data_IF_466543091696
#
_entry.id   IF_466543091696
#
_cell.length_a   1.000
_cell.length_b   1.000
_cell.length_c   1.000
_cell.angle_alpha   90.00
_cell.angle_beta   90.00
_cell.angle_gamma   90.00
#
_symmetry.space_group_name_H-M   'P 1'
#
loop_
_entity.id
_entity.type
_entity.pdbx_description
1 polymer ?
#
# COMPACT_ATOMS: atom_id res chain seq x y z
N UNK A 1 -11.62 -16.40 -1.07
CA UNK A 1 -11.18 -16.59 -2.27
C UNK A 1 -11.94 -16.32 -3.00
N UNK A 2 -12.61 -15.29 -4.30
CA UNK A 2 -13.77 -15.64 -5.08
C UNK A 2 -12.13 -16.43 -6.27
N UNK A 3 -12.72 -17.51 -7.16
CA UNK A 3 -12.24 -17.89 -8.29
C UNK A 3 -13.24 -17.89 -9.07
N UNK A 4 -14.42 -17.76 -9.12
CA UNK A 4 -15.10 -17.68 -10.41
C UNK A 4 -16.38 -17.04 -10.48
N UNK A 5 -16.97 -16.08 -11.36
CA UNK A 5 -18.09 -15.80 -11.57
C UNK A 5 -18.76 -16.18 -13.11
N UNK A 6 -19.90 -16.15 -13.22
CA UNK A 6 -20.45 -16.17 -14.11
C UNK A 6 -22.01 -15.65 -14.24
N UNK A 7 -22.78 -15.11 -15.43
CA UNK A 7 -23.78 -14.46 -15.32
C UNK A 7 -24.73 -16.02 -15.45
N UNK A 8 -25.94 -16.17 -15.14
CA UNK A 8 -26.91 -17.25 -15.32
C UNK A 8 -28.09 -16.61 -15.38
N UNK A 9 -29.25 -17.71 -15.81
CA UNK A 9 -30.43 -17.35 -16.41
C UNK A 9 -31.43 -16.05 -15.39
N UNK A 10 -30.90 -16.26 -14.46
CA UNK A 10 -32.04 -15.53 -13.36
C UNK A 10 -30.74 -15.11 -12.29
N UNK A 11 -29.61 -13.96 -12.43
CA UNK A 11 -28.84 -13.60 -11.86
C UNK A 11 -27.39 -13.78 -12.10
N UNK A 12 -26.18 -14.25 -11.04
CA UNK A 12 -25.08 -14.92 -10.77
C UNK A 12 -24.78 -16.08 -10.18
N UNK A 13 -24.37 -16.34 -10.39
CA UNK A 13 -22.98 -17.59 -9.67
C UNK A 13 -21.95 -17.36 -9.11
N UNK A 14 -21.71 -17.07 -8.38
CA UNK A 14 -19.96 -16.97 -8.06
C UNK A 14 -19.42 -17.87 -6.67
N UNK A 15 -18.47 -18.95 -7.45
CA UNK A 15 -17.36 -19.50 -6.82
C UNK A 15 -16.56 -19.25 -6.13
N UNK A 16 -16.09 -19.25 -4.79
CA UNK A 16 -14.82 -19.29 -3.76
C UNK A 16 -14.74 -19.98 -3.34
N UNK A 17 -13.38 -20.07 -2.77
CA UNK A 17 -12.21 -20.75 -1.66
C UNK A 17 -12.75 -20.53 -0.11
N UNK A 18 -13.23 -21.46 0.95
CA UNK A 18 -13.06 -21.25 2.10
C UNK A 18 -12.96 -21.88 2.59
N UNK A 19 -11.78 -22.21 4.05
CA UNK A 19 -11.20 -23.29 4.33
C UNK A 19 -11.08 -24.50 3.47
N UNK A 20 -10.36 -24.22 2.21
CA UNK A 20 -9.83 -25.77 1.56
C UNK A 20 -11.00 -26.11 1.11
N UNK A 21 -12.01 -25.86 1.03
CA UNK A 21 -13.53 -26.00 -0.04
C UNK A 21 -14.05 -25.16 -1.09
N UNK A 22 -14.65 -25.39 -1.72
CA UNK A 22 -15.11 -24.91 -3.09
C UNK A 22 -16.41 -24.98 -2.89
N UNK A 23 -17.02 -23.45 -2.64
CA UNK A 23 -18.47 -22.95 -2.16
C UNK A 23 -19.16 -22.54 -3.63
N UNK A 24 -20.27 -22.48 -3.98
CA UNK A 24 -21.14 -21.13 -4.67
C UNK A 24 -22.38 -20.86 -3.56
N UNK A 25 -22.33 -19.13 -4.28
CA UNK A 25 -23.48 -18.34 -3.90
C UNK A 25 -24.22 -17.98 -4.94
N UNK A 26 -25.61 -17.85 -5.35
CA UNK A 26 -26.22 -17.53 -6.18
C UNK A 26 -26.55 -15.73 -5.81
N UNK A 27 -26.62 -14.95 -6.26
CA UNK A 27 -27.22 -13.52 -6.20
C UNK A 27 -28.01 -12.91 -7.19
N UNK A 28 -28.94 -12.10 -7.02
CA UNK A 28 -29.55 -11.48 -7.99
C UNK A 28 -28.74 -10.31 -9.19
N UNK A 29 -27.78 -9.85 -8.28
CA UNK A 29 -26.56 -9.29 -8.88
C UNK A 29 -25.35 -9.17 -8.03
N UNK A 30 -24.33 -8.84 -8.88
CA UNK A 30 -22.13 -8.70 -8.24
C UNK A 30 -21.76 -7.55 -8.86
N UNK A 31 -21.60 -6.93 -7.86
CA UNK A 31 -19.92 -5.81 -7.93
C UNK A 31 -18.83 -6.31 -7.58
N UNK A 32 -17.97 -6.31 -8.55
CA UNK A 32 -16.78 -6.57 -8.75
C UNK A 32 -15.64 -5.39 -7.84
N UNK A 33 -15.77 -5.36 -6.75
CA UNK A 33 -14.88 -4.79 -5.76
C UNK A 33 -13.86 -5.18 -5.83
N UNK A 34 -12.85 -5.72 -6.83
CA UNK A 34 -11.52 -6.17 -6.53
C UNK A 34 -10.58 -5.63 -7.46
N UNK A 35 -9.40 -6.08 -7.71
CA UNK A 35 -8.41 -5.10 -9.07
C UNK A 35 -9.10 -5.17 -9.84
N UNK A 36 -8.83 -4.42 -10.96
CA UNK A 36 -9.73 -5.16 -12.24
C UNK A 36 -8.49 -5.45 -12.89
N UNK A 37 -7.70 -5.94 -13.57
CA UNK A 37 -7.20 -6.83 -14.10
C UNK A 37 -7.42 -8.27 -13.30
N UNK A 38 -7.62 -8.53 -12.14
CA UNK A 38 -8.37 -9.77 -11.64
C UNK A 38 -9.46 -10.32 -12.55
N UNK A 39 -10.38 -9.27 -12.90
CA UNK A 39 -11.53 -9.50 -13.52
C UNK A 39 -11.85 -10.81 -14.46
N UNK A 40 -10.94 -10.51 -15.48
CA UNK A 40 -10.95 -11.20 -16.57
C UNK A 40 -10.27 -13.07 -16.46
N UNK A 41 -10.07 -12.85 -15.19
CA UNK A 41 -9.49 -14.42 -14.85
C UNK A 41 -10.19 -15.09 -13.81
N UNK A 42 -11.57 -14.72 -13.40
CA UNK A 42 -12.38 -15.30 -12.32
C UNK A 42 -14.11 -14.83 -13.26
N UNK A 43 -13.84 -13.72 -14.47
CA UNK A 43 -15.19 -13.61 -15.07
C UNK A 43 -14.82 -14.05 -16.43
N UNK A 44 -14.92 -15.07 -17.10
CA UNK A 44 -14.57 -15.15 -18.38
C UNK A 44 -15.15 -15.13 -19.83
N UNK A 45 -16.86 -14.65 -19.13
CA UNK A 45 -17.55 -13.86 -20.12
C UNK A 45 -17.12 -11.85 -20.67
N UNK A 46 -16.20 -11.96 -19.53
CA UNK A 46 -15.60 -10.09 -20.32
C UNK A 46 -15.22 -9.88 -21.76
N UNK A 47 -15.90 -9.14 -22.25
CA UNK A 47 -15.61 -8.86 -23.92
C UNK A 47 -14.57 -8.93 -23.77
N UNK A 48 -13.74 -8.97 -24.94
CA UNK A 48 -11.91 -9.23 -25.35
C UNK A 48 -11.59 -7.43 -24.87
N UNK A 49 -12.89 -6.66 -25.74
CA UNK A 49 -12.17 -5.52 -25.69
C UNK A 49 -12.44 -4.63 -24.04
N UNK A 50 -13.00 -4.89 -23.29
CA UNK A 50 -13.54 -4.89 -21.97
C UNK A 50 -12.54 -5.69 -21.30
N UNK A 51 -11.56 -6.33 -21.61
CA UNK A 51 -10.76 -7.57 -20.72
C UNK A 51 -9.53 -6.95 -21.28
N UNK A 52 -9.21 -5.92 -22.15
CA UNK A 52 -7.79 -5.33 -22.68
C UNK A 52 -7.96 -4.57 -21.91
N UNK A 53 -9.24 -3.61 -21.69
CA UNK A 53 -8.85 -2.37 -21.06
C UNK A 53 -9.02 -2.55 -19.00
N UNK A 54 -9.49 -3.14 -18.76
CA UNK A 54 -8.81 -3.62 -17.30
C UNK A 54 -7.42 -4.04 -17.17
N UNK A 55 -7.39 -4.70 -18.11
CA UNK A 55 -5.76 -4.76 -18.39
C UNK A 55 -4.74 -3.69 -17.97
N UNK A 56 -5.24 -2.70 -18.65
CA UNK A 56 -4.04 -1.24 -19.53
C UNK A 56 -4.14 -0.86 -17.95
N UNK A 57 -5.12 -0.65 -16.80
CA UNK A 57 -5.16 -0.15 -15.74
C UNK A 57 -3.96 -0.68 -14.87
N UNK A 58 -2.57 -0.72 -15.09
CA UNK A 58 -1.87 -1.00 -14.39
C UNK A 58 -1.18 -0.43 -13.31
N UNK A 59 -1.22 -0.89 -11.79
CA UNK A 59 -1.39 -0.11 -10.06
C UNK A 59 -0.06 -0.41 -9.80
N UNK A 60 0.06 1.06 -8.98
CA UNK A 60 1.40 1.24 -8.26
C UNK A 60 1.95 0.04 -7.24
N UNK A 61 2.32 -0.18 -7.31
CA UNK A 61 3.13 -1.36 -5.98
C UNK A 61 3.69 -0.16 -5.15
N UNK A 62 2.60 -0.53 -3.73
CA UNK A 62 2.81 0.61 -2.21
C UNK A 62 3.28 -0.31 -1.49
N UNK A 63 4.47 0.69 -0.55
CA UNK A 63 4.89 0.20 0.63
C UNK A 63 4.01 1.50 1.55
N UNK A 64 3.23 0.87 3.01
CA UNK A 64 3.30 1.28 3.83
C UNK A 64 3.34 0.97 5.12
N UNK A 65 4.54 2.00 5.63
CA UNK A 65 5.37 1.22 6.80
C UNK A 65 4.69 2.50 7.68
N UNK A 66 4.24 1.47 8.93
CA UNK A 66 4.12 2.55 10.09
C UNK A 66 4.89 2.02 11.33
N UNK A 67 5.37 3.20 11.88
CA UNK A 67 6.34 3.09 12.69
C UNK A 67 5.67 3.79 14.35
N UNK A 68 5.85 2.65 15.02
CA UNK A 68 5.11 3.55 16.61
C UNK A 68 6.35 4.14 17.18
N UNK A 69 6.26 5.42 17.68
CA UNK A 69 7.50 6.04 18.25
C UNK A 69 6.72 6.12 19.97
N UNK A 70 7.87 5.47 20.65
CA UNK A 70 7.63 6.04 22.40
C UNK A 70 7.37 7.83 22.93
N UNK A 71 7.74 8.27 22.09
CA UNK A 71 7.60 9.80 22.35
C UNK A 71 7.88 10.38 20.53
N UNK A 72 8.06 11.75 20.70
CA UNK A 72 8.17 12.31 19.78
C UNK A 72 9.18 13.55 19.33
N UNK A 73 10.03 13.45 20.74
CA UNK A 73 10.72 14.80 21.05
C UNK A 73 11.59 14.97 20.36
N UNK A 74 12.07 14.13 19.47
CA UNK A 74 13.27 14.29 18.33
C UNK A 74 12.62 15.30 17.19
N UNK A 75 11.62 14.80 16.66
CA UNK A 75 10.66 16.05 15.39
C UNK A 75 10.19 17.37 16.28
N UNK A 76 9.59 17.04 17.18
CA UNK A 76 9.75 18.56 17.83
C UNK A 76 10.91 19.57 18.07
N UNK A 77 12.06 18.69 18.52
CA UNK A 77 13.49 19.54 18.82
C UNK A 77 14.28 19.94 17.14
N UNK A 78 13.71 19.55 16.17
CA UNK A 78 13.97 19.77 15.06
C UNK A 78 12.62 20.63 14.39
N UNK A 79 11.55 20.98 14.92
CA UNK A 79 10.29 21.62 14.08
C UNK A 79 10.36 20.79 12.84
N UNK A 80 9.95 19.61 13.17
CA UNK A 80 9.65 18.50 11.78
C UNK A 80 8.34 18.00 12.46
N UNK A 81 7.59 17.82 11.41
CA UNK A 81 6.09 16.75 11.21
C UNK A 81 6.12 15.84 10.01
N UNK A 82 6.55 16.47 9.03
CA UNK A 82 6.68 15.71 7.85
C UNK A 82 8.03 15.86 7.21
N UNK A 83 8.91 14.75 6.31
CA UNK A 83 10.13 15.12 5.71
C UNK A 83 10.27 14.18 4.27
N UNK A 84 9.73 15.07 3.42
CA UNK A 84 10.23 14.50 2.01
C UNK A 84 11.64 14.74 1.60
N UNK A 85 12.15 13.15 1.32
CA UNK A 85 13.21 12.73 1.17
C UNK A 85 13.25 12.09 -0.32
N UNK A 86 13.49 12.99 -1.27
CA UNK A 86 13.71 11.89 -3.22
C UNK A 86 15.10 11.54 -2.92
N UNK A 87 14.52 10.43 -3.46
CA UNK A 87 16.05 9.22 -3.54
C UNK A 87 16.53 8.35 -2.25
N UNK A 88 15.73 8.74 -1.56
CA UNK A 88 15.60 7.90 0.21
C UNK A 88 15.00 6.43 -0.22
N UNK A 89 15.28 5.45 0.81
CA UNK A 89 14.64 4.27 0.70
C UNK A 89 13.20 4.66 1.02
N UNK A 90 12.67 5.39 2.34
CA UNK A 90 11.12 5.69 1.55
C UNK A 90 11.48 7.40 1.46
N UNK A 91 10.26 7.65 0.43
CA UNK A 91 10.76 8.83 0.36
C UNK A 91 9.44 9.77 0.88
N UNK A 92 8.61 10.04 1.79
CA UNK A 92 7.96 10.44 2.94
C UNK A 92 7.86 9.43 4.07
N UNK A 93 8.08 10.78 5.43
CA UNK A 93 8.08 10.20 6.44
C UNK A 93 7.17 11.31 7.14
N UNK A 94 6.34 11.20 7.78
CA UNK A 94 5.26 11.68 8.27
C UNK A 94 4.83 11.80 9.74
N UNK A 95 4.65 12.58 10.97
CA UNK A 95 3.24 11.84 11.97
C UNK A 95 2.22 11.75 11.42
N UNK A 96 1.15 10.47 11.76
CA UNK A 96 -0.03 10.58 11.79
C UNK A 96 -0.75 12.11 11.93
N UNK A 97 -2.12 11.91 11.45
CA UNK A 97 -2.75 12.60 11.13
C UNK A 97 -3.29 13.62 12.65
N UNK A 98 -3.11 15.06 13.43
CA UNK A 98 -3.80 14.88 15.02
C UNK A 98 -5.21 15.00 14.64
N UNK A 99 -5.74 13.75 15.06
CA UNK A 99 -7.40 13.28 14.99
C UNK A 99 -7.61 12.10 16.10
N UNK A 100 -8.09 12.44 17.19
CA UNK A 100 -8.68 11.41 17.95
C UNK A 100 -9.73 11.20 17.70
N UNK A 101 -10.18 9.60 17.16
CA UNK A 101 -11.34 9.08 16.74
C UNK A 101 -11.91 7.84 17.49
N UNK A 102 -12.64 7.40 18.19
CA UNK A 102 -12.80 6.02 18.78
C UNK A 102 -12.45 6.30 19.73
N UNK A 103 -11.82 5.15 20.14
CA UNK A 103 -11.23 5.41 22.02
C UNK A 103 -9.85 5.79 21.74
N UNK A 104 -8.58 6.09 20.85
CA UNK A 104 -8.04 6.70 20.27
C UNK A 104 -8.05 7.95 20.45
N UNK A 105 -6.36 8.69 21.08
CA UNK A 105 -6.35 10.13 21.31
C UNK A 105 -4.98 10.05 20.72
N UNK A 106 -5.03 11.18 19.75
CA UNK A 106 -3.76 11.88 19.49
C UNK A 106 -2.86 12.57 20.41
N UNK A 107 -1.49 12.19 20.74
CA UNK A 107 -0.87 12.76 21.82
C UNK A 107 -1.01 14.45 21.84
N UNK A 108 -0.83 14.84 23.23
CA UNK A 108 -0.67 16.15 23.75
C UNK A 108 0.69 16.84 23.73
N UNK A 109 1.50 15.82 23.74
CA UNK A 109 3.15 16.54 24.35
C UNK A 109 3.36 15.37 23.72
N UNK A 110 4.96 15.99 23.83
CA UNK A 110 6.15 14.84 22.48
C UNK A 110 6.71 13.87 23.74
N UNK A 111 6.39 13.60 24.55
CA UNK A 111 7.01 12.93 25.65
C UNK A 111 5.62 11.50 25.60
N UNK A 112 4.50 11.65 24.80
CA UNK A 112 3.37 10.79 24.72
C UNK A 112 3.92 9.76 23.49
N UNK A 113 3.07 8.61 23.25
CA UNK A 113 3.34 8.18 21.63
C UNK A 113 2.72 8.53 20.58
N UNK A 114 3.80 7.99 19.46
CA UNK A 114 3.16 8.56 18.33
C UNK A 114 3.17 7.38 17.07
N UNK A 115 2.76 7.67 16.25
CA UNK A 115 2.52 6.99 14.82
C UNK A 115 3.35 7.58 13.95
N UNK A 116 4.68 6.82 13.39
CA UNK A 116 5.16 8.04 11.72
C UNK A 116 4.86 6.99 10.87
N UNK A 117 4.28 7.52 9.42
CA UNK A 117 4.05 6.87 8.43
C UNK A 117 4.99 6.77 7.75
N UNK A 118 5.74 6.08 6.67
CA UNK A 118 6.45 5.97 6.13
C UNK A 118 6.95 5.47 4.71
N UNK A 119 6.66 5.97 3.20
CA UNK A 119 6.58 5.52 2.32
C UNK A 119 7.71 5.33 1.67
N UNK A 120 7.03 3.81 0.76
CA UNK A 120 8.07 3.80 -0.97
C UNK A 120 6.77 3.03 -1.97
N UNK A 121 7.19 3.63 -3.23
CA UNK A 121 7.28 3.23 -4.17
C UNK A 121 7.90 2.22 -4.94
N UNK A 122 8.14 1.04 -4.84
CA UNK A 122 9.21 0.33 -5.84
C UNK A 122 8.40 0.66 -7.20
N UNK A 123 9.92 1.18 -8.10
CA UNK A 123 9.70 0.82 -9.66
C UNK A 123 11.15 0.99 -10.00
N UNK A 124 11.66 0.64 -11.67
CA UNK A 124 12.91 0.48 -11.52
C UNK A 124 12.87 1.73 -13.06
N UNK A 125 13.41 3.08 -12.76
CA UNK A 125 13.18 4.40 -13.67
C UNK A 125 13.87 4.39 -14.73
N UNK A 126 12.92 4.22 -15.88
CA UNK A 126 13.48 4.16 -17.11
C UNK A 126 13.23 3.38 -18.62
N UNK A 127 12.06 2.28 -17.38
CA UNK A 127 11.57 1.01 -17.93
C UNK A 127 9.90 2.31 -18.61
N UNK A 128 9.40 1.54 -19.33
CA UNK A 128 7.80 1.99 -19.43
C UNK A 128 6.93 1.83 -18.27
N UNK A 129 6.30 2.83 -18.45
CA UNK A 129 5.77 2.59 -16.86
C UNK A 129 4.95 1.42 -16.40
N UNK A 130 4.23 0.76 -17.25
CA UNK A 130 3.80 -0.68 -16.94
C UNK A 130 4.84 -1.53 -16.03
N UNK A 131 6.07 -2.07 -16.81
CA UNK A 131 6.99 -2.26 -16.90
C UNK A 131 7.76 -2.21 -15.08
N UNK A 132 8.11 -1.00 -15.10
CA UNK A 132 8.02 -0.16 -13.90
C UNK A 132 7.59 -0.63 -12.79
N UNK A 133 6.61 -0.73 -12.86
CA UNK A 133 4.93 -1.04 -11.98
C UNK A 133 5.11 -2.78 -11.38
N UNK A 134 5.24 -3.28 -12.20
CA UNK A 134 5.49 -5.04 -12.86
C UNK A 134 6.58 -5.39 -11.73
N UNK A 135 8.00 -4.93 -12.14
CA UNK A 135 9.18 -4.93 -11.36
C UNK A 135 8.97 -4.61 -10.24
N UNK A 136 8.76 -3.01 -9.91
CA UNK A 136 8.35 -2.71 -8.34
C UNK A 136 7.83 -3.82 -7.49
N UNK A 137 6.63 -4.36 -8.00
CA UNK A 137 5.45 -5.56 -7.03
C UNK A 137 6.40 -6.89 -7.40
N UNK A 138 7.56 -7.19 -7.90
CA UNK A 138 8.16 -8.34 -7.65
C UNK A 138 9.48 -8.03 -6.51
N UNK A 139 9.92 -6.43 -6.62
CA UNK A 139 10.97 -5.99 -5.37
C UNK A 139 10.11 -6.04 -4.27
N UNK A 140 8.66 -5.72 -4.19
CA UNK A 140 7.66 -5.46 -2.92
C UNK A 140 7.45 -6.53 -2.78
N UNK A 141 7.51 -7.89 -3.40
CA UNK A 141 6.77 -8.91 -2.27
C UNK A 141 8.16 -10.07 -2.49
N UNK A 142 8.96 -9.91 -3.04
CA UNK A 142 10.28 -10.30 -2.20
C UNK A 142 11.25 -9.82 -1.43
N UNK A 143 11.30 -8.76 -1.05
CA UNK A 143 11.83 -8.30 -0.39
C UNK A 143 11.29 -8.91 1.48
N UNK A 144 12.13 -9.13 1.81
CA UNK A 144 11.97 -10.02 3.66
C UNK A 144 11.88 -8.51 4.70
N UNK A 145 10.83 -8.81 5.31
CA UNK A 145 10.56 -7.97 6.44
C UNK A 145 11.51 -6.86 7.22
N UNK A 146 13.21 -8.10 7.48
CA UNK A 146 14.31 -7.76 8.04
C UNK A 146 14.96 -6.24 7.09
N UNK A 147 14.68 -6.67 5.98
CA UNK A 147 15.34 -5.44 5.16
C UNK A 147 14.30 -4.03 5.31
N UNK A 148 13.07 -4.13 5.54
CA UNK A 148 12.22 -3.13 5.66
C UNK A 148 12.93 -2.46 7.29
N UNK A 149 12.39 -3.41 8.10
CA UNK A 149 12.74 -2.83 9.63
C UNK A 149 14.01 -2.06 9.45
N UNK A 150 15.68 -2.65 8.80
CA UNK A 150 16.78 -2.11 8.74
C UNK A 150 16.66 -0.85 8.25
N UNK A 151 16.20 -1.02 7.25
CA UNK A 151 16.10 0.51 6.43
C UNK A 151 15.00 1.95 7.03
N UNK A 152 14.18 1.24 7.82
CA UNK A 152 13.46 2.19 8.28
C UNK A 152 14.04 2.66 9.83
N UNK A 153 14.83 2.00 10.59
CA UNK A 153 15.65 2.16 11.94
C UNK A 153 17.20 3.06 10.99
N UNK A 154 17.52 2.90 10.09
CA UNK A 154 18.92 3.71 9.61
C UNK A 154 17.92 4.75 9.06
N UNK A 155 17.35 5.07 8.30
CA UNK A 155 16.16 5.97 7.76
C UNK A 155 16.22 7.04 8.95
N UNK A 156 15.58 6.28 10.01
CA UNK A 156 14.91 7.35 10.91
C UNK A 156 16.22 8.16 11.71
N UNK A 157 17.05 7.23 12.45
CA UNK A 157 18.41 7.40 12.84
C UNK A 157 19.25 8.97 12.12
N UNK A 158 19.26 8.75 10.80
CA UNK A 158 19.43 9.83 9.77
C UNK A 158 18.99 10.96 9.79
N UNK A 159 17.32 10.68 9.72
CA UNK A 159 16.95 12.16 9.67
C UNK A 159 16.58 12.80 11.28
N UNK A 160 16.42 11.83 12.49
CA UNK A 160 16.01 12.36 13.58
C UNK A 160 16.80 12.33 14.11
N UNK A 161 18.33 11.83 14.23
CA UNK A 161 19.37 11.40 15.08
C UNK A 161 19.85 12.86 15.78
N UNK A 162 19.77 14.22 14.94
CA UNK A 162 20.14 15.57 15.51
C UNK A 162 18.96 16.19 16.19
N UNK A 163 18.05 15.44 16.45
CA UNK A 163 17.28 15.67 17.40
C UNK A 163 16.86 14.67 18.55
N UNK A 164 18.38 14.02 19.02
CA UNK A 164 17.97 13.06 19.78
C UNK A 164 17.61 11.79 19.75
N UNK A 165 16.86 11.37 18.53
CA UNK A 165 16.41 9.75 18.25
C UNK A 165 17.44 8.66 18.12
N UNK A 166 16.92 7.70 18.77
CA UNK A 166 17.67 6.45 19.16
C UNK A 166 16.49 5.42 18.57
N UNK A 167 16.73 4.93 17.42
CA UNK A 167 15.75 3.32 17.01
C UNK A 167 15.93 2.61 17.93
N UNK A 168 16.53 1.72 18.97
CA UNK A 168 16.75 1.12 20.33
C UNK A 168 15.36 1.38 21.12
N UNK A 169 15.95 2.94 21.49
CA UNK A 169 14.95 2.86 22.63
C UNK A 169 13.41 3.61 21.99
N UNK A 170 13.38 4.70 20.75
CA UNK A 170 12.37 4.97 20.72
C UNK A 170 11.68 4.72 19.96
N UNK A 171 11.73 3.29 19.27
CA UNK A 171 10.79 2.37 18.31
C UNK A 171 10.45 1.28 19.02
N UNK A 172 9.32 1.91 19.11
CA UNK A 172 8.11 0.44 19.96
C UNK A 172 7.70 -0.68 19.33
N UNK A 173 7.17 -0.41 17.68
CA UNK A 173 6.93 -1.27 16.70
C UNK A 173 6.95 -0.81 15.85
N UNK A 174 7.18 -1.43 14.54
CA UNK A 174 6.72 -1.58 12.93
C UNK A 174 6.17 -2.63 12.26
N UNK A 175 5.28 -1.74 11.25
CA UNK A 175 4.53 -2.56 10.70
C UNK A 175 4.83 -2.36 9.25
N UNK A 176 4.77 -3.34 8.20
CA UNK A 176 4.67 -3.20 6.58
C UNK A 176 3.60 -3.80 5.96
N UNK A 177 2.60 -2.92 5.77
CA UNK A 177 1.42 -3.01 4.84
C UNK A 177 2.07 -2.77 3.28
N UNK A 178 2.11 -3.89 2.71
CA UNK A 178 2.53 -4.63 1.33
C UNK A 178 1.27 -4.22 0.27
N UNK A 179 1.08 -3.64 -0.04
CA UNK A 179 -0.07 -2.95 -1.90
C UNK A 179 0.50 -3.05 -2.85
N UNK A 180 0.13 -4.35 -3.54
CA UNK A 180 0.63 -5.09 -4.75
C UNK A 180 0.34 -4.04 -5.69
N UNK A 181 -0.91 -3.71 -5.73
CA UNK A 181 -1.93 -2.89 -6.49
C UNK A 181 -2.25 -2.01 -5.64
N UNK A 182 -1.87 -0.71 -5.56
CA UNK A 182 -1.92 0.55 -4.88
C UNK A 182 -3.20 1.43 -5.67
N UNK A 183 -3.62 2.46 -5.68
CA UNK A 183 -4.37 3.46 -6.27
C UNK A 183 -4.76 3.15 -7.63
N UNK A 184 -5.97 3.84 -8.05
CA UNK A 184 -7.16 3.18 -9.29
C UNK A 184 -5.90 3.95 -10.09
N UNK A 185 -5.94 3.25 -11.19
CA UNK A 185 -5.14 4.00 -12.22
C UNK A 185 -5.99 5.62 -12.61
N UNK A 186 -5.06 6.45 -12.93
CA UNK A 186 -5.52 7.81 -13.02
C UNK A 186 -4.80 8.06 -14.68
N UNK A 187 -6.08 7.90 -15.18
CA UNK A 187 -6.13 8.60 -17.18
C UNK A 187 -4.48 9.67 -16.99
N UNK A 188 -3.20 9.63 -17.74
CA UNK A 188 -2.62 10.94 -18.09
C UNK A 188 -3.05 11.27 -19.70
N UNK A 189 -3.23 11.98 -19.85
CA UNK A 189 -3.54 12.68 -21.27
C UNK A 189 -2.25 12.71 -22.56
N UNK A 190 -0.83 12.51 -21.54
CA UNK A 190 0.34 12.80 -21.76
C UNK A 190 0.61 11.63 -23.08
N UNK A 191 0.05 10.19 -22.05
CA UNK A 191 0.93 8.86 -22.76
C UNK A 191 -0.56 7.75 -22.90
N UNK A 192 -1.58 7.93 -22.50
CA UNK A 192 -3.08 7.24 -22.41
C UNK A 192 -3.16 7.26 -23.91
N UNK A 193 -4.11 6.23 -24.07
CA UNK A 193 -4.74 6.18 -25.73
C UNK A 193 -6.72 6.94 -25.26
N UNK A 194 -6.76 7.70 -26.02
CA UNK A 194 -7.39 8.92 -26.05
C UNK A 194 -8.89 7.46 -26.33
#
# INVERSE_FOLDING_TARGET
TVVHARNAATGVEVTYVRNGRAERVKAGRCVMACWNGIIPHILPEVETRQAAALKYGSKVPLLYTNVALRNWKAMEALQVHSIFAPGAYFFDTSMDFPVSIGGTQYPKSSGEPVVVTMHRTPCVPGLPVRDQQRAGRGELLATPYATYERNVRDQLARMLGKGGFDPARDIAAITVNRWSHGYAYEYNSLWDPT
#
